data_IF_531435151140
#
_entry.id   IF_531435151140
#
_cell.length_a   1.000
_cell.length_b   1.000
_cell.length_c   1.000
_cell.angle_alpha   90.00
_cell.angle_beta   90.00
_cell.angle_gamma   90.00
#
_symmetry.space_group_name_H-M   'P 1'
#
loop_
_entity.id
_entity.type
_entity.pdbx_description
1 polymer ?
#
# COMPACT_ATOMS: atom_id res chain seq x y z
N UNK A 1 27.98 8.03 -4.52
CA UNK A 1 26.80 8.87 -4.26
C UNK A 1 25.47 7.89 -3.67
N UNK A 2 24.96 8.28 -2.90
CA UNK A 2 23.85 7.22 -1.79
C UNK A 2 22.33 7.90 -1.96
N UNK A 3 21.49 6.87 -2.31
CA UNK A 3 20.15 7.11 -2.58
C UNK A 3 19.43 5.88 -0.97
N UNK A 4 18.83 6.95 -0.22
CA UNK A 4 18.15 6.66 1.19
C UNK A 4 16.53 6.15 0.24
N UNK A 5 16.13 5.07 0.69
CA UNK A 5 14.50 4.84 0.38
C UNK A 5 14.07 4.33 1.47
N UNK A 6 13.36 5.37 2.06
CA UNK A 6 12.23 6.00 2.87
C UNK A 6 10.64 5.08 2.96
N UNK A 7 10.32 3.85 3.29
CA UNK A 7 9.40 3.43 3.29
C UNK A 7 8.90 2.42 4.29
N UNK A 8 7.38 2.06 4.86
CA UNK A 8 6.69 1.31 5.84
C UNK A 8 7.52 -0.17 5.67
N UNK A 9 8.85 -0.70 6.91
CA UNK A 9 8.86 -2.34 6.88
C UNK A 9 8.63 -2.71 8.08
N UNK A 10 7.09 -3.89 8.19
CA UNK A 10 6.88 -4.28 8.75
C UNK A 10 6.31 -5.82 8.85
N UNK A 11 5.87 -6.31 9.34
CA UNK A 11 5.06 -7.90 9.21
C UNK A 11 3.96 -7.87 7.96
N UNK A 12 3.70 -6.58 7.47
CA UNK A 12 2.82 -6.46 6.61
C UNK A 12 3.51 -7.05 5.33
N UNK A 13 3.73 -7.74 4.20
CA UNK A 13 3.71 -8.19 3.19
C UNK A 13 3.81 -6.91 2.00
N UNK A 14 2.98 -6.30 2.04
CA UNK A 14 2.38 -5.22 0.85
C UNK A 14 3.18 -4.09 1.09
N UNK A 15 3.44 -3.85 2.60
CA UNK A 15 4.49 -2.81 3.19
C UNK A 15 6.02 -2.84 2.66
N UNK A 16 6.27 -4.09 2.72
CA UNK A 16 7.56 -4.44 2.46
C UNK A 16 8.21 -4.39 0.76
N UNK A 17 7.03 -4.97 0.28
CA UNK A 17 7.25 -5.18 -1.14
C UNK A 17 6.74 -3.29 -2.18
N UNK A 18 6.40 -2.49 -1.32
CA UNK A 18 6.46 -1.29 -1.51
C UNK A 18 7.73 -0.40 -1.98
N UNK A 19 9.10 -1.00 -1.53
CA UNK A 19 9.93 0.08 -1.74
C UNK A 19 10.74 0.08 -3.59
N UNK A 20 10.35 0.84 -4.40
CA UNK A 20 11.04 0.83 -5.61
C UNK A 20 12.36 0.62 -6.16
N UNK A 21 13.09 0.17 -5.28
CA UNK A 21 14.86 0.20 -4.94
C UNK A 21 14.68 -1.54 -5.30
N UNK A 22 14.22 -2.27 -4.94
CA UNK A 22 13.83 -3.54 -5.02
C UNK A 22 13.58 -3.87 -6.60
N UNK A 23 12.99 -3.10 -7.00
CA UNK A 23 12.78 -3.29 -8.84
C UNK A 23 13.89 -2.35 -10.07
N UNK A 24 13.90 -1.33 -9.68
CA UNK A 24 14.60 -0.59 -10.16
C UNK A 24 16.39 -0.35 -10.09
N UNK A 25 17.13 -0.55 -10.54
CA UNK A 25 18.91 -0.37 -10.28
C UNK A 25 18.77 1.07 -10.11
N UNK A 26 19.54 1.47 -9.60
CA UNK A 26 19.97 3.42 -10.12
C UNK A 26 21.87 2.86 -9.91
N UNK A 27 22.53 2.63 -11.14
CA UNK A 27 23.48 2.86 -11.26
C UNK A 27 24.77 3.90 -10.60
N UNK A 28 26.00 3.42 -10.30
CA UNK A 28 26.71 4.46 -9.83
C UNK A 28 25.94 4.93 -8.34
N UNK A 29 24.69 4.77 -7.82
CA UNK A 29 24.10 4.91 -5.98
C UNK A 29 24.22 3.49 -5.48
N UNK A 30 24.31 3.40 -4.08
CA UNK A 30 24.71 2.78 -3.28
C UNK A 30 23.83 2.91 -2.45
N UNK A 31 22.29 2.05 -2.61
CA UNK A 31 21.02 1.87 -1.54
C UNK A 31 21.28 1.59 -0.76
N UNK A 32 20.55 2.28 0.58
CA UNK A 32 20.11 1.95 1.98
C UNK A 32 18.30 2.21 1.97
N UNK A 33 17.86 1.33 2.22
CA UNK A 33 16.36 0.93 2.74
C UNK A 33 16.42 1.25 4.38
N UNK A 34 15.06 2.38 4.65
CA UNK A 34 14.88 2.40 6.08
C UNK A 34 13.24 2.78 6.06
N UNK A 35 13.05 2.02 7.60
CA UNK A 35 11.85 1.89 7.77
C UNK A 35 11.30 3.56 8.04
N UNK A 36 10.55 4.17 7.62
CA UNK A 36 9.67 5.00 7.85
C UNK A 36 9.41 5.70 9.80
N UNK A 37 9.48 4.64 10.41
CA UNK A 37 9.60 5.11 11.80
C UNK A 37 10.67 5.11 12.10
N UNK A 38 11.96 5.10 11.64
CA UNK A 38 13.31 4.90 11.76
C UNK A 38 14.11 6.14 11.44
N UNK A 39 13.46 7.33 10.71
CA UNK A 39 13.70 8.15 9.78
C UNK A 39 14.74 9.39 11.09
N UNK A 40 14.07 9.46 12.14
CA UNK A 40 15.14 10.04 12.92
C UNK A 40 16.36 9.99 12.95
N UNK A 41 16.86 8.49 13.08
CA UNK A 41 17.90 7.81 12.90
C UNK A 41 18.91 7.85 11.78
N UNK A 42 18.93 8.25 10.79
CA UNK A 42 19.12 8.55 9.43
C UNK A 42 19.69 9.49 9.11
N UNK A 43 21.61 9.29 8.82
CA UNK A 43 22.07 10.56 8.32
C UNK A 43 21.41 11.07 6.73
N UNK A 44 21.51 11.98 6.47
CA UNK A 44 20.83 12.83 5.49
C UNK A 44 21.76 13.44 4.74
N UNK A 45 22.76 13.67 4.88
CA UNK A 45 24.00 15.03 4.76
C UNK A 45 23.97 14.19 3.65
N UNK A 46 24.04 15.16 2.19
CA UNK A 46 24.44 14.76 0.78
C UNK A 46 23.75 13.33 0.06
N UNK A 47 22.69 13.06 0.85
CA UNK A 47 21.76 11.73 0.29
C UNK A 47 20.66 12.10 -0.87
N UNK A 48 20.08 11.18 -1.72
CA UNK A 48 19.00 11.29 -2.10
C UNK A 48 18.05 10.67 -1.63
N UNK A 49 16.68 11.34 -1.45
CA UNK A 49 15.37 10.44 -0.49
C UNK A 49 14.91 9.74 -1.45
N UNK A 50 14.52 8.44 -1.38
CA UNK A 50 12.77 8.35 -2.38
C UNK A 50 12.35 8.25 -1.59
N UNK A 51 11.05 8.63 -0.86
CA UNK A 51 10.05 8.42 0.24
C UNK A 51 9.01 7.90 -0.28
N UNK A 52 8.30 6.82 0.05
CA UNK A 52 6.94 6.41 -0.61
C UNK A 52 7.05 4.62 -0.60
N UNK A 53 5.85 4.37 -1.32
CA UNK A 53 5.35 3.19 -1.17
C UNK A 53 4.45 2.82 0.53
N UNK A 54 3.58 3.04 0.11
CA UNK A 54 2.31 3.23 1.09
C UNK A 54 1.83 4.23 1.38
N UNK A 55 0.61 4.01 2.38
CA UNK A 55 -0.29 5.13 2.94
C UNK A 55 0.51 6.10 3.88
N UNK A 56 1.65 6.50 3.53
CA UNK A 56 2.13 7.29 4.37
C UNK A 56 1.73 8.72 4.84
N UNK A 57 0.69 9.05 4.03
CA UNK A 57 0.36 10.23 4.87
C UNK A 57 -1.09 9.77 5.92
N UNK A 58 -0.52 9.48 6.79
CA UNK A 58 -1.13 9.08 8.35
C UNK A 58 -0.78 9.75 9.59
N UNK A 59 -1.58 10.08 10.29
CA UNK A 59 -0.75 10.95 11.41
C UNK A 59 0.06 10.74 12.36
N UNK A 60 0.44 8.87 12.19
CA UNK A 60 2.19 8.12 12.89
C UNK A 60 2.79 8.28 12.24
N UNK A 61 3.14 8.42 10.71
CA UNK A 61 3.88 8.94 9.80
C UNK A 61 4.66 10.01 9.54
N UNK A 62 3.76 11.34 9.51
CA UNK A 62 3.68 12.38 9.26
C UNK A 62 4.95 13.34 9.79
N UNK A 63 4.73 12.88 11.19
CA UNK A 63 6.18 13.52 12.17
C UNK A 63 7.73 13.19 11.14
N UNK A 64 7.68 11.45 11.13
CA UNK A 64 9.05 11.12 10.28
C UNK A 64 8.80 11.77 9.03
N UNK A 65 8.04 12.23 8.67
CA UNK A 65 8.38 13.23 6.77
C UNK A 65 8.71 14.04 7.09
N UNK A 66 7.99 15.31 8.25
CA UNK A 66 8.42 16.16 8.40
C UNK A 66 10.32 16.16 8.96
N UNK A 67 10.64 15.27 9.51
CA UNK A 67 11.63 14.81 9.78
C UNK A 67 13.02 14.86 9.21
N UNK A 68 12.31 13.81 8.16
CA UNK A 68 13.30 13.99 6.69
C UNK A 68 13.55 15.62 6.08
N UNK A 69 12.27 16.18 5.59
CA UNK A 69 12.41 17.12 4.84
C UNK A 69 13.29 18.24 5.70
N UNK A 70 12.78 18.21 6.89
CA UNK A 70 13.79 19.10 7.42
C UNK A 70 15.16 19.07 7.75
N UNK A 71 16.05 17.94 7.60
CA UNK A 71 17.59 17.65 8.26
C UNK A 71 17.85 17.02 6.83
N UNK A 72 17.00 16.93 5.95
CA UNK A 72 17.64 16.66 4.26
C UNK A 72 18.82 17.67 3.93
N UNK A 73 19.87 17.80 3.54
CA UNK A 73 21.02 18.72 3.40
C UNK A 73 21.73 18.20 2.29
N UNK A 74 21.18 18.93 1.25
CA UNK A 74 22.20 17.83 0.04
C UNK A 74 21.16 16.85 -0.30
N UNK A 75 21.45 16.92 -1.92
CA UNK A 75 20.53 15.84 -2.50
C UNK A 75 18.99 16.23 -2.80
N UNK A 76 18.47 15.14 -2.92
CA UNK A 76 16.99 15.25 -3.88
C UNK A 76 15.97 14.68 -3.04
N UNK A 77 14.92 15.26 -2.53
CA UNK A 77 13.78 14.26 -2.14
C UNK A 77 12.47 13.97 -3.06
N UNK A 78 12.72 12.72 -3.59
CA UNK A 78 11.44 12.40 -4.31
C UNK A 78 10.15 11.25 -3.66
N UNK A 79 9.05 11.54 -4.15
CA UNK A 79 7.82 11.37 -3.30
C UNK A 79 7.70 9.90 -4.77
N UNK A 80 7.48 8.84 -4.48
CA UNK A 80 7.57 7.60 -5.48
C UNK A 80 6.03 6.60 -4.87
N UNK A 81 4.68 6.60 -5.11
CA UNK A 81 3.61 6.30 -5.04
C UNK A 81 3.39 5.97 -3.47
N UNK A 82 3.53 7.32 -3.19
CA UNK A 82 2.83 7.62 -1.80
C UNK A 82 2.01 7.84 -1.58
N UNK A 83 0.78 7.79 -0.86
CA UNK A 83 -0.19 7.78 -0.86
C UNK A 83 -1.05 8.60 0.60
N UNK A 84 -2.36 8.83 0.71
CA UNK A 84 -3.42 9.16 1.87
C UNK A 84 -3.63 7.67 2.83
N UNK A 85 -4.04 8.19 3.79
CA UNK A 85 -4.82 7.33 4.68
C UNK A 85 -5.50 7.32 6.10
N UNK A 86 -6.94 8.07 5.12
CA UNK A 86 -7.51 8.54 6.26
C UNK A 86 -8.25 7.59 6.56
N UNK A 87 -8.29 7.36 8.05
CA UNK A 87 -9.07 6.19 8.48
C UNK A 87 -10.03 7.07 9.87
N UNK A 88 -10.03 8.23 9.86
CA UNK A 88 -10.71 8.82 11.18
C UNK A 88 -12.03 9.36 10.51
N UNK A 89 -13.28 9.68 11.26
CA UNK A 89 -13.99 10.66 10.42
C UNK A 89 -15.00 10.06 8.93
N UNK A 90 -15.78 10.91 8.85
CA UNK A 90 -16.29 10.45 7.07
C UNK A 90 -15.16 10.30 5.98
N UNK A 91 -14.67 9.34 6.49
CA UNK A 91 -13.03 9.37 5.44
C UNK A 91 -13.45 9.17 3.94
N UNK A 92 -14.87 8.92 3.40
CA UNK A 92 -15.58 8.63 2.26
C UNK A 92 -15.72 9.94 1.90
N UNK A 93 -15.77 11.00 2.38
CA UNK A 93 -16.62 12.09 2.05
C UNK A 93 -15.04 12.72 1.87
N UNK A 94 -14.11 12.87 2.70
CA UNK A 94 -13.07 14.06 3.00
C UNK A 94 -11.90 13.08 2.20
N UNK A 95 -11.89 12.38 1.22
CA UNK A 95 -10.51 11.63 0.67
C UNK A 95 -10.71 12.76 -0.72
N UNK A 96 -11.11 13.25 -1.10
CA UNK A 96 -10.87 13.84 -2.54
C UNK A 96 -10.77 15.68 -2.17
N UNK A 97 -10.78 15.95 -0.87
CA UNK A 97 -10.63 17.23 -0.53
C UNK A 97 -9.14 17.32 0.51
N UNK A 98 -8.34 15.99 -0.21
CA UNK A 98 -7.16 15.60 1.05
C UNK A 98 -5.94 16.76 0.65
N UNK A 99 -5.68 17.12 1.60
CA UNK A 99 -4.74 18.45 1.34
C UNK A 99 -3.03 18.14 0.69
N UNK A 100 -2.58 17.55 -0.13
CA UNK A 100 -1.82 17.10 -1.05
C UNK A 100 -0.50 17.98 -0.78
N UNK A 101 -0.80 18.92 -1.50
CA UNK A 101 0.08 20.27 -1.71
C UNK A 101 0.48 20.71 -0.26
N UNK A 102 -0.02 19.96 1.06
CA UNK A 102 1.15 20.80 2.19
C UNK A 102 1.91 19.91 2.59
N UNK A 103 1.81 18.52 2.39
CA UNK A 103 2.23 17.41 2.54
C UNK A 103 3.28 17.12 1.67
N UNK A 104 3.35 17.76 0.39
CA UNK A 104 4.27 17.50 -1.09
C UNK A 104 5.09 18.72 -0.54
N UNK A 105 5.19 20.02 -0.78
CA UNK A 105 5.50 20.97 -0.09
C UNK A 105 7.16 20.55 0.15
N UNK A 106 8.22 20.93 -0.93
CA UNK A 106 9.50 20.56 -1.02
C UNK A 106 10.15 19.30 -1.23
N UNK A 107 9.17 18.48 -1.96
CA UNK A 107 9.94 17.78 -2.76
C UNK A 107 10.16 18.24 -4.49
N UNK A 108 11.19 17.52 -4.61
CA UNK A 108 11.61 17.57 -5.87
C UNK A 108 10.91 16.84 -6.82
N UNK A 109 10.83 15.64 -6.64
CA UNK A 109 9.72 15.26 -7.60
C UNK A 109 8.55 14.68 -7.11
N UNK A 110 7.43 14.55 -8.04
CA UNK A 110 6.00 13.87 -7.08
C UNK A 110 5.56 12.82 -7.55
N UNK A 111 5.76 11.70 -7.53
CA UNK A 111 4.42 10.69 -7.69
C UNK A 111 3.54 9.78 -7.00
N UNK A 112 2.26 10.04 -6.82
CA UNK A 112 1.35 9.50 -6.16
C UNK A 112 0.54 8.17 -6.65
N UNK A 113 0.65 7.34 -5.90
CA UNK A 113 -0.45 6.25 -5.50
C UNK A 113 -2.17 6.20 -5.87
N UNK A 114 -2.19 7.75 -5.52
CA UNK A 114 -3.76 8.07 -5.46
C UNK A 114 -3.95 8.47 -6.39
N UNK A 115 -4.94 8.29 -7.58
CA UNK A 115 -5.24 8.57 -8.82
C UNK A 115 -6.56 9.45 -8.94
N UNK A 116 -6.83 10.59 -9.53
CA UNK A 116 -7.26 11.80 -9.70
C UNK A 116 -7.05 12.85 -8.78
N UNK A 117 -5.98 13.09 -8.74
CA UNK A 117 -5.51 13.97 -8.36
C UNK A 117 -4.38 15.17 -8.62
N UNK A 118 -3.99 16.09 -8.49
CA UNK A 118 -3.13 17.33 -8.94
C UNK A 118 -1.54 16.62 -9.48
N UNK A 119 -1.16 15.81 -8.73
CA UNK A 119 -0.17 15.09 -8.64
C UNK A 119 -0.57 13.75 -9.99
N UNK A 120 1.50 14.04 -10.69
CA UNK A 120 1.33 12.33 -11.10
C UNK A 120 0.99 10.92 -10.65
N UNK A 121 0.51 10.31 -11.13
CA UNK A 121 0.01 9.19 -10.92
C UNK A 121 1.09 8.01 -11.29
N UNK A 122 1.60 7.51 -10.02
CA UNK A 122 2.68 6.44 -10.16
C UNK A 122 2.40 5.17 -8.58
N UNK A 123 1.55 4.10 -9.12
CA UNK A 123 0.59 3.16 -8.78
C UNK A 123 1.87 2.78 -8.02
N UNK A 124 1.79 1.71 -6.82
CA UNK A 124 2.87 0.83 -6.05
C UNK A 124 3.45 0.00 -6.99
N UNK A 125 4.96 0.05 -7.09
CA UNK A 125 5.89 -0.69 -7.68
C UNK A 125 5.92 -1.97 -7.43
N UNK A 126 4.94 -2.59 -6.70
CA UNK A 126 4.65 -3.92 -6.38
C UNK A 126 4.09 -5.07 -7.81
N UNK A 127 4.10 -3.89 -8.55
CA UNK A 127 3.30 -4.17 -10.06
C UNK A 127 4.99 -4.86 -10.99
N UNK A 128 5.83 -4.44 -10.62
CA UNK A 128 7.15 -4.80 -11.24
C UNK A 128 7.76 -5.98 -10.90
N UNK A 129 7.06 -6.87 -10.04
CA UNK A 129 7.68 -8.18 -9.50
C UNK A 129 7.44 -8.88 -10.90
N UNK A 130 8.38 -10.01 -11.04
CA UNK A 130 8.30 -10.76 -12.51
C UNK A 130 7.12 -12.41 -11.71
N UNK A 131 6.77 -12.56 -10.72
CA UNK A 131 5.94 -13.20 -10.01
C UNK A 131 4.13 -13.01 -11.23
N UNK A 132 4.33 -11.61 -11.21
CA UNK A 132 2.71 -11.81 -12.37
C UNK A 132 3.32 -12.28 -13.11
N UNK A 133 3.75 -12.58 -14.16
CA UNK A 133 3.84 -13.13 -15.05
C UNK A 133 3.95 -14.52 -15.12
N UNK A 134 3.69 -15.15 -14.22
CA UNK A 134 3.58 -16.58 -14.39
C UNK A 134 1.54 -16.73 -14.65
N UNK A 135 1.61 -17.41 -15.31
CA UNK A 135 0.39 -17.41 -15.98
C UNK A 135 -0.44 -18.74 -14.73
N UNK A 136 -1.60 -18.25 -14.33
CA UNK A 136 -2.75 -19.30 -13.33
C UNK A 136 -3.52 -19.21 -13.68
N UNK A 137 -4.60 -20.78 -13.55
CA UNK A 137 -5.75 -20.80 -13.78
C UNK A 137 -6.65 -20.91 -12.27
N UNK A 138 -7.37 -20.16 -12.00
CA UNK A 138 -8.10 -20.44 -10.53
C UNK A 138 -8.66 -21.48 -10.54
N UNK A 139 -8.54 -22.07 -9.30
CA UNK A 139 -8.76 -23.64 -8.93
C UNK A 139 -10.05 -23.73 -7.53
N UNK A 140 -10.81 -22.26 -7.08
CA UNK A 140 -11.50 -22.00 -6.02
C UNK A 140 -12.06 -20.52 -6.85
N UNK A 141 -13.67 -20.99 -6.24
CA UNK A 141 -14.28 -19.84 -6.60
C UNK A 141 -13.96 -18.69 -5.83
N UNK A 142 -13.80 -18.67 -4.73
CA UNK A 142 -13.20 -17.01 -3.64
C UNK A 142 -12.21 -17.65 -2.77
N UNK A 143 -11.35 -16.94 -2.56
CA UNK A 143 -10.37 -17.14 -2.10
C UNK A 143 -10.41 -15.97 -1.06
N UNK A 144 -10.35 -15.56 0.61
CA UNK A 144 -10.20 -14.72 1.61
C UNK A 144 -8.68 -13.94 1.40
N UNK A 145 -8.63 -12.89 1.62
CA UNK A 145 -7.17 -12.29 1.78
C UNK A 145 -7.27 -10.86 2.79
N UNK A 146 -6.39 -11.06 4.03
CA UNK A 146 -7.32 -10.17 4.83
C UNK A 146 -6.24 -9.32 5.45
N UNK A 147 -6.65 -8.10 5.69
CA UNK A 147 -5.45 -6.86 6.39
C UNK A 147 -5.25 -7.59 8.06
N UNK A 148 -4.27 -7.62 8.48
CA UNK A 148 -4.21 -8.73 9.56
C UNK A 148 -5.27 -7.98 10.99
N UNK A 149 -5.47 -6.62 10.92
CA UNK A 149 -6.43 -6.11 11.84
C UNK A 149 -7.73 -6.56 11.43
N UNK A 150 -8.08 -6.32 10.39
CA UNK A 150 -9.51 -6.09 9.47
C UNK A 150 -9.54 -7.54 9.04
N UNK A 151 -9.88 -8.79 9.75
CA UNK A 151 -10.41 -10.34 9.38
C UNK A 151 -11.49 -9.97 8.75
N UNK A 152 -11.48 -10.48 6.94
CA UNK A 152 -13.28 -10.55 6.27
C UNK A 152 -13.60 -11.65 6.93
N UNK A 153 -15.16 -11.73 8.16
CA UNK A 153 -15.59 -13.24 8.26
C UNK A 153 -16.34 -13.36 7.72
N UNK A 154 -15.68 -14.26 6.58
CA UNK A 154 -16.80 -15.17 5.35
C UNK A 154 -15.57 -16.54 5.67
N UNK A 155 -16.79 -17.09 6.02
CA UNK A 155 -16.18 -18.94 5.96
C UNK A 155 -16.17 -19.78 4.99
N UNK A 156 -15.83 -21.12 4.86
CA UNK A 156 -16.21 -21.79 4.04
C UNK A 156 -14.83 -21.86 2.46
N UNK A 157 -13.49 -20.95 2.96
CA UNK A 157 -12.99 -20.55 1.80
C UNK A 157 -11.98 -20.71 2.25
N UNK A 158 -10.79 -20.72 1.38
CA UNK A 158 -8.99 -20.55 1.71
C UNK A 158 -8.94 -19.31 1.92
N UNK A 159 -8.28 -18.81 3.27
CA UNK A 159 -8.03 -17.97 3.85
C UNK A 159 -6.86 -17.93 4.45
N UNK A 160 -5.63 -16.10 4.07
CA UNK A 160 -4.83 -15.72 4.43
C UNK A 160 -4.81 -14.44 4.94
N UNK A 161 -3.83 -14.16 5.76
CA UNK A 161 -3.52 -12.59 6.13
C UNK A 161 -2.28 -12.17 5.25
N UNK A 162 -2.32 -10.78 5.41
CA UNK A 162 -1.04 -10.24 4.65
C UNK A 162 0.02 -10.48 5.71
N UNK A 163 0.06 -10.40 6.72
CA UNK A 163 1.08 -11.17 7.71
C UNK A 163 2.21 -12.66 7.86
N UNK A 164 0.89 -13.16 7.05
CA UNK A 164 1.11 -15.12 7.38
C UNK A 164 2.02 -16.15 5.89
N UNK A 165 2.47 -15.08 5.03
CA UNK A 165 2.99 -15.29 3.77
C UNK A 165 3.92 -15.11 3.26
N UNK A 166 5.21 -15.16 2.75
CA UNK A 166 6.08 -14.23 1.28
C UNK A 166 5.29 -14.00 0.58
N UNK A 167 5.75 -12.98 -0.38
CA UNK A 167 5.25 -12.24 -1.53
C UNK A 167 5.21 -13.15 -2.85
N UNK A 168 5.42 -14.10 -2.80
CA UNK A 168 5.54 -15.08 -3.81
C UNK A 168 4.12 -16.38 -3.71
N UNK A 169 3.90 -16.80 -2.51
CA UNK A 169 3.17 -17.80 -1.79
C UNK A 169 1.71 -16.69 -1.59
N UNK A 170 1.32 -15.20 -1.11
CA UNK A 170 0.79 -14.55 -1.44
C UNK A 170 -0.04 -14.29 -2.80
N UNK A 171 1.12 -14.49 -3.97
CA UNK A 171 0.41 -13.65 -5.61
C UNK A 171 -0.01 -15.47 -5.72
N UNK A 172 0.51 -16.86 -5.45
CA UNK A 172 0.04 -17.94 -5.67
C UNK A 172 -1.33 -18.27 -4.93
N UNK A 173 -1.00 -17.46 -3.57
CA UNK A 173 -3.05 -17.65 -2.87
C UNK A 173 -3.87 -17.21 -3.99
N UNK A 174 -3.82 -15.73 -3.85
CA UNK A 174 -4.98 -14.67 -4.98
C UNK A 174 -4.94 -14.98 -5.85
N UNK A 175 -4.12 -15.69 -6.89
CA UNK A 175 -3.98 -15.99 -8.32
C UNK A 175 -4.93 -17.67 -8.14
N UNK A 176 -5.09 -17.99 -7.19
CA UNK A 176 -6.07 -19.54 -7.01
C UNK A 176 -7.08 -19.79 -7.28
N UNK A 177 -7.50 -18.38 -6.58
CA UNK A 177 -9.14 -17.53 -6.92
C UNK A 177 -9.70 -16.94 -8.14
N UNK A 178 -10.57 -17.27 -8.12
CA UNK A 178 -11.35 -17.00 -9.75
C UNK A 178 -11.93 -15.22 -8.94
N UNK A 179 -12.41 -15.24 -7.89
CA UNK A 179 -12.70 -13.99 -7.28
C UNK A 179 -12.07 -13.92 -5.73
N UNK A 180 -11.37 -12.73 -5.41
CA UNK A 180 -10.51 -12.23 -4.21
C UNK A 180 -11.54 -11.25 -3.41
N UNK A 181 -12.10 -11.50 -2.02
CA UNK A 181 -12.29 -10.93 -1.24
C UNK A 181 -11.49 -10.51 -0.37
N UNK A 182 -11.77 -9.31 -0.01
CA UNK A 182 -9.78 -8.32 0.66
C UNK A 182 -10.96 -7.66 1.29
N UNK A 183 -10.05 -7.65 2.55
CA UNK A 183 -9.73 -5.99 3.30
C UNK A 183 -8.72 -5.43 3.17
N UNK A 184 -7.78 -6.04 2.30
CA UNK A 184 -6.02 -5.50 2.17
C UNK A 184 -5.93 -4.68 1.00
N UNK A 185 -5.49 -3.22 0.83
CA UNK A 185 -5.51 -2.98 -0.09
C UNK A 185 -4.25 -3.42 -0.81
N UNK A 186 -3.46 -3.77 -0.39
CA UNK A 186 -2.66 -4.70 -1.40
C UNK A 186 -3.15 -5.89 -2.14
N UNK A 187 -4.25 -6.74 -1.29
CA UNK A 187 -4.83 -7.69 -1.88
C UNK A 187 -5.73 -7.28 -3.01
N UNK A 188 -6.62 -5.72 -2.78
CA UNK A 188 -6.92 -5.39 -3.90
C UNK A 188 -6.34 -5.00 -5.02
N UNK A 189 -5.08 -4.43 -4.85
CA UNK A 189 -4.25 -4.40 -5.65
C UNK A 189 -3.50 -5.45 -6.81
N UNK A 190 -3.08 -6.52 -6.25
CA UNK A 190 -2.71 -7.17 -6.72
C UNK A 190 -3.70 -8.34 -7.28
N UNK A 191 -4.74 -8.37 -6.80
CA UNK A 191 -6.12 -8.96 -7.28
C UNK A 191 -6.45 -8.59 -9.11
N UNK A 192 -6.36 -7.38 -8.96
CA UNK A 192 -6.75 -6.42 -9.61
C UNK A 192 -5.26 -6.65 -10.91
N UNK A 193 -4.10 -6.65 -10.63
CA UNK A 193 -2.99 -6.78 -11.47
C UNK A 193 -3.35 -8.44 -12.15
N UNK A 194 -3.54 -9.28 -11.05
CA UNK A 194 -3.78 -10.71 -11.91
C UNK A 194 -5.28 -10.91 -12.78
N UNK A 195 -5.79 -9.40 -12.85
CA UNK A 195 -7.18 -9.77 -13.52
C UNK A 195 -7.81 -10.94 -12.98
N UNK A 196 -7.84 -10.61 -11.64
CA UNK A 196 -9.29 -11.31 -11.17
C UNK A 196 -10.53 -10.41 -10.80
N UNK A 197 -11.42 -11.01 -10.47
CA UNK A 197 -12.68 -10.11 -9.88
C UNK A 197 -12.33 -10.09 -8.63
N UNK A 198 -12.64 -9.09 -7.94
CA UNK A 198 -12.07 -8.59 -6.94
C UNK A 198 -13.35 -7.62 -6.18
N UNK A 199 -13.72 -7.71 -4.84
CA UNK A 199 -14.86 -7.48 -4.28
C UNK A 199 -13.93 -7.19 -2.50
N UNK A 200 -13.40 -5.65 -2.11
CA UNK A 200 -12.60 -4.91 -0.93
C UNK A 200 -13.73 -4.41 -0.01
N UNK A 201 -13.52 -4.85 1.28
CA UNK A 201 -13.88 -4.28 2.38
C UNK A 201 -13.04 -2.89 3.05
N UNK A 202 -13.63 -1.83 2.67
CA UNK A 202 -12.71 -0.86 2.87
C UNK A 202 -12.95 -0.12 4.37
N UNK A 203 -11.86 0.12 4.66
CA UNK A 203 -11.81 0.99 6.22
C UNK A 203 -11.56 2.20 6.24
N UNK A 204 -10.72 2.54 5.41
CA UNK A 204 -9.73 3.87 4.94
C UNK A 204 -10.34 4.47 3.23
N UNK A 205 -9.81 6.04 3.60
CA UNK A 205 -9.69 6.13 1.96
C UNK A 205 -8.72 6.11 0.74
N UNK A 206 -7.81 5.08 1.34
CA UNK A 206 -6.88 4.53 0.52
C UNK A 206 -7.64 3.09 -1.00
N UNK A 207 -8.62 3.42 -0.38
CA UNK A 207 -9.64 2.18 -0.98
C UNK A 207 -10.30 2.94 -2.13
N UNK A 208 -10.54 3.84 -1.92
CA UNK A 208 -11.31 4.82 -2.85
C UNK A 208 -10.71 5.64 -4.04
N UNK A 209 -9.60 5.34 -3.83
CA UNK A 209 -8.48 6.37 -4.51
C UNK A 209 -7.49 5.69 -5.72
N UNK A 210 -8.07 4.22 -5.98
CA UNK A 210 -7.46 3.27 -7.03
C UNK A 210 -7.74 3.82 -7.94
N UNK A 211 -7.07 4.14 -9.69
CA UNK A 211 -7.49 4.09 -10.77
C UNK A 211 -8.41 3.50 -10.98
N UNK A 212 -8.24 1.86 -11.11
CA UNK A 212 -9.25 1.07 -11.53
C UNK A 212 -9.97 0.80 -10.87
N UNK A 213 -11.23 0.82 -10.91
CA UNK A 213 -12.75 1.02 -9.62
C UNK A 213 -13.03 -0.29 -9.23
N UNK A 214 -12.61 -0.91 -8.28
CA UNK A 214 -12.85 -2.46 -7.44
C UNK A 214 -13.99 -2.32 -7.04
N UNK A 215 -14.63 -3.43 -7.33
CA UNK A 215 -16.05 -3.25 -6.30
C UNK A 215 -15.77 -3.12 -4.80
N UNK A 216 -16.64 -2.43 -4.06
CA UNK A 216 -16.80 -2.48 -2.65
C UNK A 216 -17.71 -2.65 -1.93
N UNK A 217 -17.56 -3.75 -0.92
CA UNK A 217 -18.94 -3.60 0.00
C UNK A 217 -18.96 -2.72 1.17
N UNK A 218 -19.65 -2.49 1.36
CA UNK A 218 -20.58 -1.61 2.33
C UNK A 218 -19.88 -1.98 3.93
N UNK A 219 -18.79 -2.28 3.94
CA UNK A 219 -18.46 -2.70 5.41
C UNK A 219 -18.51 -1.58 6.32
N UNK A 220 -19.11 -1.83 7.41
CA UNK A 220 -19.00 -1.04 9.05
C UNK A 220 -18.14 -1.99 9.85
N UNK A 221 -17.01 -1.35 10.29
CA UNK A 221 -16.06 -2.01 11.33
C UNK A 221 -16.25 -1.75 12.88
N UNK A 222 -15.98 -2.39 13.87
CA UNK A 222 -16.10 -2.09 15.16
C UNK A 222 -15.19 -2.55 15.68
N UNK A 223 -14.57 -1.56 16.41
CA UNK A 223 -13.65 -2.65 17.34
C UNK A 223 -13.66 -3.24 18.12
N UNK A 224 -12.68 -4.59 18.05
CA UNK A 224 -12.73 -5.55 19.04
C UNK A 224 -11.24 -5.82 20.14
N UNK A 225 -11.60 -5.67 21.15
CA UNK A 225 -10.50 -5.98 22.30
C UNK A 225 -11.01 -5.41 23.75
N UNK A 226 -10.06 -6.23 24.33
CA UNK A 226 -10.51 -5.67 26.26
C UNK A 226 -9.21 -5.15 26.66
N UNK A 227 -9.59 -3.80 27.40
CA UNK A 227 -8.25 -3.56 28.08
C UNK A 227 -7.85 -4.17 29.18
N UNK A 228 -6.79 -5.03 29.35
CA UNK A 228 -6.55 -5.67 30.75
C UNK A 228 -5.43 -4.46 31.08
N UNK A 229 -6.17 -4.28 32.51
CA UNK A 229 -5.24 -3.06 33.27
C UNK A 229 -4.65 -3.87 33.93
N UNK A 230 -3.35 -4.58 34.01
CA UNK A 230 -2.76 -5.30 35.37
C UNK A 230 -1.51 -4.01 35.75
N UNK A 231 -1.19 -4.17 36.92
CA UNK A 231 -0.26 -2.74 38.03
C UNK A 231 1.14 -2.69 37.60
N UNK A 232 1.49 -1.36 37.47
CA UNK A 232 2.35 -0.40 37.17
C UNK A 232 3.80 -1.19 36.93
N UNK A 233 3.64 -1.94 35.58
CA UNK A 233 4.99 -1.83 34.82
C UNK A 233 4.34 -3.37 33.47
N UNK A 234 3.85 -2.54 32.48
CA UNK A 234 3.56 -3.36 31.44
C UNK A 234 4.07 -2.10 30.01
N UNK A 235 4.67 -2.79 29.51
CA UNK A 235 5.54 -2.60 27.85
C UNK A 235 4.18 -3.70 27.32
N UNK A 236 3.36 -4.10 27.07
CA UNK A 236 2.36 -4.90 26.44
C UNK A 236 1.90 -4.63 25.05
N UNK A 237 2.21 -5.12 24.06
CA UNK A 237 1.99 -4.90 22.64
C UNK A 237 0.16 -4.75 22.50
N UNK A 238 -0.36 -3.63 23.09
CA UNK A 238 -1.94 -3.93 22.19
C UNK A 238 -2.25 -4.44 21.00
N UNK A 239 -2.91 -5.38 21.18
CA UNK A 239 -3.70 -6.25 19.63
C UNK A 239 -5.14 -5.72 19.32
N UNK A 240 -5.06 -4.52 18.99
CA UNK A 240 -6.46 -4.15 18.60
C UNK A 240 -6.49 -4.65 17.31
N UNK A 241 -7.93 -5.85 17.41
CA UNK A 241 -8.56 -6.35 16.44
C UNK A 241 -10.01 -5.60 15.62
N UNK A 242 -10.17 -5.64 14.50
CA UNK A 242 -12.05 -5.22 14.34
C UNK A 242 -12.74 -6.04 13.45
N UNK A 243 -14.38 -6.16 14.16
CA UNK A 243 -15.12 -7.10 13.47
C UNK A 243 -15.67 -6.08 12.23
N UNK A 244 -15.89 -7.10 11.52
CA UNK A 244 -16.94 -6.50 10.46
C UNK A 244 -18.23 -6.83 10.70
N UNK A 245 -19.31 -6.01 10.87
CA UNK A 245 -20.79 -6.23 11.70
C UNK A 245 -21.61 -7.07 10.87
N UNK A 246 -21.15 -6.89 9.52
CA UNK A 246 -22.08 -7.69 8.53
C UNK A 246 -21.28 -8.03 7.07
N UNK A 247 -21.77 -9.21 6.57
CA UNK A 247 -21.20 -9.78 5.06
C UNK A 247 -22.20 -10.11 4.30
N UNK A 248 -23.45 -9.81 5.08
CA UNK A 248 -25.02 -10.46 3.96
C UNK A 248 -25.10 -9.31 3.12
N UNK A 249 -24.98 -10.84 1.52
CA UNK A 249 -25.03 -10.49 -0.15
C UNK A 249 -24.30 -10.01 -0.08
N UNK A 250 -22.77 -10.21 0.00
CA UNK A 250 -21.35 -10.38 -0.24
C UNK A 250 -21.41 -10.84 -1.80
N UNK A 251 -22.12 -11.97 -1.78
CA UNK A 251 -21.74 -12.80 -3.09
C UNK A 251 -22.91 -12.46 -4.24
N UNK A 252 -23.86 -11.42 -4.04
CA UNK A 252 -23.96 -10.54 -5.41
C UNK A 252 -23.43 -9.66 -5.49
N UNK A 253 -22.29 -8.31 -4.48
CA UNK A 253 -21.42 -7.51 -5.21
C UNK A 253 -19.97 -8.48 -5.88
N UNK A 254 -19.74 -9.89 -5.32
CA UNK A 254 -19.06 -10.55 -6.24
C UNK A 254 -19.10 -10.89 -7.56
N UNK A 255 -20.46 -11.21 -7.66
CA UNK A 255 -21.38 -11.29 -9.04
C UNK A 255 -20.83 -10.45 -9.55
N UNK A 256 -21.10 -9.03 -9.68
CA UNK A 256 -20.78 -7.92 -10.40
C UNK A 256 -19.64 -7.57 -10.37
N UNK A 257 -18.40 -8.22 -10.00
CA UNK A 257 -17.16 -7.35 -9.51
C UNK A 257 -16.46 -7.72 -11.15
N UNK A 258 -15.62 -6.37 -11.57
CA UNK A 258 -14.75 -6.65 -12.87
C UNK A 258 -13.30 -6.76 -12.61
N UNK A 259 -13.15 -7.08 -14.02
CA UNK A 259 -11.57 -7.62 -14.13
C UNK A 259 -11.05 -6.23 -15.14
N UNK A 260 -9.76 -5.76 -15.00
CA UNK A 260 -9.16 -5.38 -15.69
C UNK A 260 -7.78 -5.80 -16.45
N UNK A 261 -7.99 -5.98 -17.99
CA UNK A 261 -6.71 -6.97 -18.37
C UNK A 261 -5.46 -5.75 -18.28
N UNK A 262 -5.49 -5.09 -18.53
CA UNK A 262 -4.51 -4.35 -18.99
C UNK A 262 -4.05 -3.25 -17.88
N UNK A 263 -4.19 -3.35 -16.47
CA UNK A 263 -4.18 -2.65 -15.12
C UNK A 263 -2.78 -3.03 -14.96
N UNK A 264 -2.26 -4.36 -15.34
CA UNK A 264 -0.91 -5.00 -14.99
C UNK A 264 0.63 -4.13 -15.72
N UNK A 265 0.00 -3.85 -16.77
CA UNK A 265 1.07 -3.16 -17.48
C UNK A 265 0.78 -1.60 -17.81
N UNK A 266 -0.04 -1.05 -17.57
CA UNK A 266 -0.06 0.22 -17.20
C UNK A 266 0.23 0.68 -16.32
N UNK A 267 0.13 -0.31 -15.03
CA UNK A 267 1.08 0.14 -13.80
C UNK A 267 2.15 0.16 -13.94
N UNK A 268 2.69 -1.09 -14.67
CA UNK A 268 4.62 -1.61 -14.79
C UNK A 268 4.98 0.27 -16.11
N UNK A 269 4.46 0.92 -16.80
CA UNK A 269 4.71 1.33 -18.03
C UNK A 269 4.64 2.78 -16.88
N UNK A 270 3.90 2.90 -16.44
CA UNK A 270 3.73 4.28 -15.24
C UNK A 270 4.98 4.85 -14.17
N UNK A 271 5.27 3.34 -13.71
CA UNK A 271 6.76 3.06 -12.41
C UNK A 271 8.02 3.27 -13.42
N UNK A 272 7.95 2.67 -14.98
CA UNK A 272 9.36 2.72 -15.65
C UNK A 272 9.42 4.03 -16.22
N UNK A 273 8.15 4.68 -16.60
CA UNK A 273 8.13 6.66 -16.96
C UNK A 273 8.61 7.11 -16.03
N UNK A 274 8.52 7.03 -14.63
CA UNK A 274 9.03 8.08 -13.45
C UNK A 274 10.31 7.11 -12.92
N UNK A 275 10.59 6.12 -13.01
CA UNK A 275 11.93 5.92 -12.66
C UNK A 275 12.82 6.36 -13.92
N UNK A 276 12.63 6.84 -14.74
CA UNK A 276 13.07 7.65 -15.72
C UNK A 276 13.26 9.09 -15.68
N UNK A 277 12.59 9.96 -14.92
CA UNK A 277 12.38 10.78 -13.96
C UNK A 277 13.08 10.66 -13.19
N UNK A 278 13.15 10.59 -12.39
CA UNK A 278 14.05 10.05 -11.07
C UNK A 278 15.07 9.90 -11.41
N UNK A 279 15.46 9.25 -12.52
CA UNK A 279 17.38 8.64 -12.77
C UNK A 279 17.85 10.00 -13.76
N UNK A 280 16.97 10.82 -14.20
CA UNK A 280 17.49 12.08 -14.75
C UNK A 280 17.42 12.84 -14.28
N UNK A 281 16.86 13.14 -12.60
CA UNK A 281 16.80 14.10 -11.61
C UNK A 281 18.24 13.92 -11.02
N UNK A 282 18.29 12.65 -10.37
CA UNK A 282 19.56 11.83 -9.77
C UNK A 282 20.94 12.45 -10.86
N UNK A 283 20.97 11.94 -11.57
CA UNK A 283 22.55 12.15 -12.76
C UNK A 283 22.47 13.78 -12.99
N UNK A 284 21.52 14.70 -12.61
CA UNK A 284 21.78 16.49 -13.23
C UNK A 284 22.69 16.52 -12.08
#
# INVERSE_FOLDING_TARGET
>A
MQIINIHRRDENVGDIMSAPTEYFNFPGFEIIQADVADAAKLDLNNRHVILGGGGLFDEFFLQSIDQVKSRLNGGSLIAWGIGQQLDTGPWWQQFKSFPYEKFLRGFDLVGLRDFGFEFPWVPCVSCMHTTFDKHRDPCHEFVVYSHRSRPVPIEGWPTLRNDQASFDETIEFLASGKTIITSSYHGMYWGMLLNRQVLAFPFNSKFLTLKYPITLYPSVWERTGSFIKVSRRIRGKESFSYSCKSVLGWRLLAAVARVFPNALEECREQNRIYYRQVYDLLSS
#
